data_IF_879123369455
#
_entry.id   IF_879123369455
#
_cell.length_a   1.000
_cell.length_b   1.000
_cell.length_c   1.000
_cell.angle_alpha   90.00
_cell.angle_beta   90.00
_cell.angle_gamma   90.00
#
_symmetry.space_group_name_H-M   'P 1'
#
loop_
_entity.id
_entity.type
_entity.pdbx_description
1 polymer ?
#
# COMPACT_ATOMS: atom_id res chain seq x y z
N UNK A 1 -5.82 -11.02 -8.28
CA UNK A 1 -5.04 -9.49 -8.73
C UNK A 1 -5.63 -8.45 -7.57
N UNK A 2 -4.27 -8.01 -6.18
CA UNK A 2 -4.72 -7.41 -5.36
C UNK A 2 -4.71 -5.53 -5.65
N UNK A 3 -5.72 -4.68 -5.84
CA UNK A 3 -4.84 -3.52 -6.13
C UNK A 3 -5.20 -2.53 -4.94
N UNK A 4 -3.80 -1.57 -5.25
CA UNK A 4 -4.18 -0.50 -3.76
C UNK A 4 -5.11 0.29 -3.91
N UNK A 5 -5.38 0.56 -2.67
CA UNK A 5 -6.73 1.40 -2.31
C UNK A 5 -5.88 2.78 -2.46
N UNK A 6 -4.94 3.31 -2.09
CA UNK A 6 -4.56 4.43 -2.24
C UNK A 6 -2.87 4.78 -2.82
N UNK A 7 -2.70 6.04 -3.04
CA UNK A 7 -1.14 6.12 -3.81
C UNK A 7 -0.29 6.50 -3.27
N UNK A 8 -0.51 6.26 -1.18
CA UNK A 8 0.30 5.98 -0.39
C UNK A 8 0.54 4.18 -0.17
N UNK A 9 -0.77 3.68 -0.20
CA UNK A 9 -0.57 2.32 -0.23
C UNK A 9 0.70 1.92 -1.08
N UNK A 10 0.07 1.92 -2.85
CA UNK A 10 1.42 1.61 -3.45
C UNK A 10 2.59 2.06 -3.62
N UNK A 11 2.80 3.00 -3.14
CA UNK A 11 4.34 3.20 -2.90
C UNK A 11 5.00 2.79 -1.59
N UNK A 12 4.23 2.29 -0.81
CA UNK A 12 4.39 1.83 0.69
C UNK A 12 4.78 0.54 -0.04
N UNK A 13 4.05 -0.68 -1.10
CA UNK A 13 4.45 -1.77 -1.43
C UNK A 13 5.40 -1.66 -2.27
N UNK A 14 5.52 -0.40 -3.11
CA UNK A 14 6.91 -0.41 -4.00
C UNK A 14 8.24 -0.20 -3.17
N UNK A 15 8.25 0.60 -2.20
CA UNK A 15 8.61 0.42 -1.06
C UNK A 15 9.72 -0.33 -0.58
N UNK A 16 8.56 -1.49 -0.19
CA UNK A 16 8.58 -2.79 0.19
C UNK A 16 9.01 -3.72 -0.56
N UNK A 17 8.89 -4.01 -1.61
CA UNK A 17 9.60 -4.72 -2.75
C UNK A 17 11.37 -3.86 -3.45
N UNK A 18 11.68 -3.03 -3.45
CA UNK A 18 12.52 -2.37 -4.13
C UNK A 18 13.58 -1.85 -2.62
N UNK A 19 12.93 -1.52 -1.90
CA UNK A 19 13.92 -1.06 -0.92
C UNK A 19 13.20 -1.28 0.70
N UNK A 20 13.33 -2.60 0.92
CA UNK A 20 12.51 -2.39 2.38
C UNK A 20 13.46 -2.26 3.78
N UNK A 21 14.71 -1.45 3.53
CA UNK A 21 16.00 -0.90 4.43
C UNK A 21 14.76 0.30 4.76
N UNK A 22 14.62 0.85 4.04
CA UNK A 22 13.65 2.22 4.20
C UNK A 22 12.59 2.20 4.55
N UNK A 23 12.00 0.86 5.02
CA UNK A 23 10.47 1.28 5.74
C UNK A 23 10.76 1.62 7.16
N UNK A 24 9.74 2.26 7.50
CA UNK A 24 9.47 3.03 8.67
C UNK A 24 9.26 1.77 9.67
N UNK A 25 9.62 1.49 10.56
CA UNK A 25 9.61 0.39 11.75
C UNK A 25 7.49 0.14 11.71
N UNK A 26 6.66 1.01 11.78
CA UNK A 26 5.14 0.91 12.21
C UNK A 26 4.70 0.54 10.53
N UNK A 27 5.97 0.72 9.52
CA UNK A 27 4.53 -0.54 8.67
C UNK A 27 5.56 -1.36 8.31
N UNK A 28 6.93 -2.02 8.93
CA UNK A 28 7.05 -3.07 8.57
C UNK A 28 6.58 -4.34 8.46
N UNK A 29 5.00 -4.46 8.92
CA UNK A 29 3.75 -5.69 8.67
C UNK A 29 4.04 -5.71 7.33
N UNK A 30 4.11 -4.32 5.95
CA UNK A 30 4.31 -4.73 4.44
C UNK A 30 5.28 -5.82 3.98
N UNK A 31 6.27 -5.99 5.12
CA UNK A 31 7.46 -6.78 4.97
C UNK A 31 7.38 -8.35 4.67
N UNK A 32 6.19 -8.57 5.94
CA UNK A 32 6.04 -10.09 5.85
C UNK A 32 4.89 -10.45 4.32
N UNK A 33 4.45 -9.73 3.16
CA UNK A 33 3.87 -9.93 2.41
C UNK A 33 4.40 -10.47 1.18
N UNK A 34 4.51 -11.56 0.28
CA UNK A 34 4.92 -12.39 -0.50
C UNK A 34 5.54 -11.10 -2.05
N UNK A 35 6.48 -11.22 -2.51
CA UNK A 35 6.86 -10.43 -3.55
C UNK A 35 6.12 -10.39 -4.87
N UNK A 36 5.48 -11.04 -5.01
CA UNK A 36 3.78 -11.09 -6.38
C UNK A 36 3.07 -10.30 -5.21
N UNK A 37 2.57 -10.31 -4.33
CA UNK A 37 1.82 -9.55 -3.96
C UNK A 37 2.22 -8.09 -3.88
N UNK A 38 3.20 -7.86 -3.50
CA UNK A 38 4.18 -6.40 -3.28
C UNK A 38 3.98 -5.95 -4.60
N UNK A 39 4.59 -6.71 -5.70
CA UNK A 39 4.16 -6.66 -7.24
C UNK A 39 3.00 -6.13 -7.32
N UNK A 40 1.85 -6.80 -7.17
CA UNK A 40 0.61 -6.46 -7.53
C UNK A 40 0.17 -4.87 -7.17
N UNK A 41 0.70 -4.90 -6.25
CA UNK A 41 -0.19 -3.48 -5.14
C UNK A 41 0.92 -2.45 -5.84
N UNK A 42 2.24 -2.87 -6.04
CA UNK A 42 3.10 -1.78 -7.22
C UNK A 42 2.65 -1.43 -8.37
N UNK A 43 2.17 -2.23 -9.45
CA UNK A 43 1.44 -2.15 -10.08
C UNK A 43 0.37 -2.04 -10.56
N UNK A 44 -0.38 -1.37 -9.68
CA UNK A 44 -1.47 -0.47 -9.75
C UNK A 44 -1.85 0.89 -10.34
N UNK A 45 -2.94 1.25 -11.12
CA UNK A 45 -2.87 2.12 -11.95
C UNK A 45 -2.68 3.17 -11.07
N UNK A 46 -2.14 4.63 -10.59
CA UNK A 46 -2.82 5.78 -10.17
C UNK A 46 -3.46 6.47 -10.35
N UNK A 47 -4.27 6.41 -11.92
CA UNK A 47 -4.69 7.87 -12.33
C UNK A 47 -6.19 8.43 -11.50
N UNK A 48 -7.02 6.91 -10.92
CA UNK A 48 -8.12 7.21 -10.06
C UNK A 48 -7.66 7.33 -8.53
N UNK A 49 -6.67 6.48 -8.34
CA UNK A 49 -6.51 6.21 -7.07
C UNK A 49 -6.39 7.93 -5.82
N UNK A 50 -6.97 7.15 -4.74
CA UNK A 50 -6.92 8.69 -3.67
C UNK A 50 -5.74 8.89 -3.35
N UNK A 51 -5.32 10.25 -2.74
CA UNK A 51 -3.84 10.11 -2.07
C UNK A 51 -4.17 8.86 -1.03
N UNK A 52 -4.98 9.32 -0.12
CA UNK A 52 -4.87 8.37 1.28
C UNK A 52 -6.12 7.87 1.14
N UNK A 53 -6.60 6.61 1.42
CA UNK A 53 -8.00 6.82 1.82
C UNK A 53 -7.92 7.28 3.55
N UNK A 54 -9.29 7.82 3.08
CA UNK A 54 -9.67 8.50 4.07
C UNK A 54 -10.48 7.31 5.13
N UNK A 55 -10.24 7.02 6.14
CA UNK A 55 -10.93 6.77 7.06
C UNK A 55 -12.47 7.54 7.53
N UNK A 56 -13.45 7.93 6.55
CA UNK A 56 -14.74 7.89 7.10
C UNK A 56 -14.93 6.82 8.08
N UNK A 57 -14.52 6.96 9.06
CA UNK A 57 -15.12 6.25 10.21
C UNK A 57 -16.75 6.18 9.91
N UNK A 58 -17.23 4.70 9.91
CA UNK A 58 -18.75 4.93 10.03
C UNK A 58 -19.28 5.05 10.90
N UNK A 59 -19.61 6.47 11.09
CA UNK A 59 -20.46 6.63 12.43
C UNK A 59 -21.57 6.43 12.82
N UNK A 60 -21.65 5.28 13.47
CA UNK A 60 -22.54 4.46 14.36
C UNK A 60 -23.47 5.45 14.64
N UNK A 61 -24.96 4.55 13.25
CA UNK A 61 -26.11 4.94 13.97
C UNK A 61 -26.46 3.69 14.50
#
# INVERSE_FOLDING_TARGET
>A
MLPAKSKSQQRLMAMAKHSPSKIKKKNRGVLKMTDKQLSEYAKTKTKDLPKKVSSKRKKKR
#
